data_IF_479086530578
#
_entry.id   IF_479086530578
#
_cell.length_a   1.000
_cell.length_b   1.000
_cell.length_c   1.000
_cell.angle_alpha   90.00
_cell.angle_beta   90.00
_cell.angle_gamma   90.00
#
_symmetry.space_group_name_H-M   'P 1'
#
loop_
_entity.id
_entity.type
_entity.pdbx_description
1 polymer ?
#
# COMPACT_ATOMS: atom_id res chain seq x y z
N UNK A 1 0.89 -0.97 -25.25
CA UNK A 1 -0.08 -0.37 -24.44
C UNK A 1 0.52 0.38 -23.21
N UNK A 2 0.03 1.82 -23.62
CA UNK A 2 0.62 2.79 -22.20
C UNK A 2 -0.18 2.23 -21.34
N UNK A 3 0.56 2.11 -19.61
CA UNK A 3 0.34 2.15 -18.90
C UNK A 3 -0.30 3.66 -18.56
N UNK A 4 -1.53 3.75 -17.83
CA UNK A 4 -1.94 4.84 -17.52
C UNK A 4 -1.15 5.77 -16.27
N UNK A 5 -0.38 5.13 -15.71
CA UNK A 5 -0.11 5.70 -14.64
C UNK A 5 1.74 4.84 -14.73
N UNK A 6 2.74 6.05 -14.44
CA UNK A 6 3.76 6.19 -14.54
C UNK A 6 4.30 5.51 -13.00
N UNK A 7 4.91 4.83 -12.87
CA UNK A 7 5.89 4.62 -11.31
C UNK A 7 5.59 5.74 -10.22
N UNK A 8 6.53 6.53 -10.95
CA UNK A 8 6.59 8.02 -10.17
C UNK A 8 4.99 8.29 -9.97
N UNK A 9 3.98 8.42 -10.63
CA UNK A 9 2.64 8.39 -10.41
C UNK A 9 1.76 8.26 -9.20
N UNK A 10 2.18 6.67 -9.54
CA UNK A 10 2.04 5.82 -8.24
C UNK A 10 2.34 5.90 -7.19
N UNK A 11 3.77 6.49 -7.08
CA UNK A 11 4.41 7.10 -5.46
C UNK A 11 3.58 8.15 -5.44
N UNK A 12 3.04 9.02 -5.82
CA UNK A 12 2.83 10.60 -5.38
C UNK A 12 1.55 10.23 -5.25
N UNK A 13 0.87 9.43 -5.68
CA UNK A 13 -0.64 9.23 -5.51
C UNK A 13 -0.76 8.40 -3.98
N UNK A 14 0.06 7.27 -4.10
CA UNK A 14 0.31 6.85 -2.64
C UNK A 14 0.53 7.68 -1.47
N UNK A 15 2.12 8.22 -1.72
CA UNK A 15 2.17 8.81 -0.74
C UNK A 15 1.20 9.66 -0.12
N UNK A 16 0.56 10.81 -1.11
CA UNK A 16 -0.47 11.61 -1.07
C UNK A 16 -1.99 10.73 -0.33
N UNK A 17 -2.07 9.36 -0.40
CA UNK A 17 -3.40 9.09 0.00
C UNK A 17 -3.37 8.86 1.35
N UNK A 18 -2.04 8.00 1.63
CA UNK A 18 -1.28 7.93 3.37
C UNK A 18 -1.33 8.86 3.70
N UNK A 19 -1.15 10.24 3.35
CA UNK A 19 -0.93 11.06 4.66
C UNK A 19 -2.17 11.83 4.96
N UNK A 20 -3.21 11.89 3.28
CA UNK A 20 -4.84 11.90 3.90
C UNK A 20 -5.55 11.20 4.71
N UNK A 21 -5.02 9.85 5.00
CA UNK A 21 -5.77 8.51 5.66
C UNK A 21 -4.68 8.13 6.48
N UNK A 22 -3.72 9.10 7.06
CA UNK A 22 -2.75 8.88 8.04
C UNK A 22 -3.17 8.08 9.50
N UNK A 23 -4.36 8.76 10.06
CA UNK A 23 -4.97 7.96 10.88
C UNK A 23 -4.95 6.35 11.05
N UNK A 24 -5.22 6.20 9.65
CA UNK A 24 -5.98 4.54 9.53
C UNK A 24 -4.30 3.80 9.55
N UNK A 25 -3.01 4.20 9.02
CA UNK A 25 -2.03 3.96 8.65
C UNK A 25 -1.01 4.05 10.02
N UNK A 26 -1.22 5.29 10.34
CA UNK A 26 -0.33 5.25 11.98
C UNK A 26 -0.77 4.15 12.73
N UNK A 27 -1.82 3.17 13.76
CA UNK A 27 -1.47 2.49 14.35
C UNK A 27 -0.75 1.08 13.65
N UNK A 28 -0.83 1.14 12.55
CA UNK A 28 0.49 -0.22 11.70
C UNK A 28 1.40 0.27 11.92
N UNK A 29 1.98 1.60 11.69
CA UNK A 29 3.83 2.04 11.81
C UNK A 29 3.48 2.57 13.10
N UNK A 30 3.07 2.84 14.44
CA UNK A 30 3.09 3.03 15.57
C UNK A 30 3.95 1.15 15.79
N UNK A 31 2.83 -0.08 15.48
CA UNK A 31 3.63 -1.28 15.96
C UNK A 31 4.95 -1.31 15.35
N UNK A 32 5.45 -1.08 14.57
CA UNK A 32 6.71 -1.16 14.16
C UNK A 32 7.88 -0.27 14.83
N UNK A 33 7.60 0.85 15.95
CA UNK A 33 8.12 1.71 16.82
C UNK A 33 7.06 1.50 17.76
N UNK A 34 8.13 1.01 18.39
CA UNK A 34 7.59 0.37 19.85
C UNK A 34 8.14 1.52 21.10
N UNK A 35 7.25 2.13 21.17
CA UNK A 35 7.89 3.32 22.46
C UNK A 35 8.26 4.87 22.31
N UNK A 36 7.73 5.42 21.13
CA UNK A 36 7.56 6.74 20.36
C UNK A 36 6.58 7.60 21.27
N UNK A 37 6.31 8.77 21.27
CA UNK A 37 4.97 9.83 21.96
C UNK A 37 4.49 9.45 20.33
N UNK A 38 3.31 10.07 20.71
CA UNK A 38 2.53 10.29 19.02
C UNK A 38 2.82 11.13 18.32
N UNK A 39 3.03 12.57 18.48
CA UNK A 39 3.37 13.81 18.12
C UNK A 39 4.89 13.51 17.35
N UNK A 40 5.36 12.69 17.76
CA UNK A 40 6.50 11.91 17.07
C UNK A 40 6.52 11.19 15.74
N UNK A 41 5.74 9.91 16.06
CA UNK A 41 4.96 9.31 15.50
C UNK A 41 4.25 9.78 13.90
N UNK A 42 3.62 10.93 14.09
CA UNK A 42 3.22 11.87 13.21
C UNK A 42 4.02 12.12 11.99
N UNK A 43 4.80 12.87 12.52
CA UNK A 43 6.53 13.66 12.02
C UNK A 43 7.52 12.47 11.30
N UNK A 44 7.49 11.21 12.10
CA UNK A 44 7.77 10.27 11.09
C UNK A 44 7.12 9.94 10.03
N UNK A 45 6.05 9.75 10.03
CA UNK A 45 5.49 9.16 9.01
C UNK A 45 4.95 10.02 7.76
N UNK A 46 4.89 11.37 8.58
CA UNK A 46 4.85 12.33 7.37
C UNK A 46 6.45 12.24 6.53
N UNK A 47 7.24 11.79 7.06
CA UNK A 47 8.64 11.71 6.31
C UNK A 47 9.05 10.37 5.78
N UNK A 48 8.19 9.61 6.24
CA UNK A 48 7.76 7.98 5.36
C UNK A 48 7.29 8.58 4.39
N UNK A 49 6.11 8.88 4.56
CA UNK A 49 5.25 9.59 2.98
C UNK A 49 5.93 10.21 1.85
N UNK A 50 7.36 11.13 2.75
CA UNK A 50 8.00 11.70 1.74
C UNK A 50 9.31 11.02 1.39
N UNK A 51 9.59 9.88 1.76
CA UNK A 51 10.33 8.98 1.47
C UNK A 51 9.71 8.05 0.10
N UNK A 52 8.24 7.55 0.41
CA UNK A 52 7.31 6.85 -0.74
C UNK A 52 7.72 7.36 -1.85
N UNK A 53 7.25 8.76 -1.65
CA UNK A 53 7.40 9.19 -3.12
C UNK A 53 8.92 9.80 -3.49
N UNK A 54 9.54 9.80 -3.21
CA UNK A 54 10.78 10.18 -3.70
C UNK A 54 11.87 9.00 -3.50
N UNK A 55 11.66 8.24 -2.61
CA UNK A 55 12.73 6.67 -2.44
C UNK A 55 12.06 5.51 -3.06
N UNK A 56 12.93 4.41 -3.20
CA UNK A 56 12.92 3.14 -3.44
C UNK A 56 12.41 2.29 -2.62
N UNK A 57 11.60 2.87 -1.22
CA UNK A 57 11.55 2.16 -0.14
C UNK A 57 9.99 1.97 -0.64
N UNK A 58 9.46 0.88 -1.33
CA UNK A 58 8.19 0.46 -1.16
C UNK A 58 8.12 -1.12 -0.75
N UNK A 59 6.81 -1.53 -1.40
CA UNK A 59 6.39 -2.82 -1.03
C UNK A 59 6.14 -3.41 0.46
N UNK A 60 6.16 -2.40 1.39
CA UNK A 60 5.62 -3.00 3.13
C UNK A 60 4.06 -2.66 2.93
N UNK A 61 3.46 -3.44 3.84
CA UNK A 61 1.99 -3.50 4.07
C UNK A 61 1.54 -2.35 3.50
N UNK A 62 2.00 -1.08 4.46
CA UNK A 62 1.39 0.08 4.38
C UNK A 62 1.33 0.59 2.40
N UNK A 63 2.38 0.80 1.96
CA UNK A 63 2.03 1.10 0.32
C UNK A 63 1.29 0.61 -0.29
N UNK A 64 1.37 -1.23 -0.27
CA UNK A 64 0.28 -1.82 -0.72
C UNK A 64 -1.07 -1.79 -0.36
N UNK A 65 -1.49 -1.42 0.85
CA UNK A 65 -2.66 -1.43 1.30
C UNK A 65 -3.13 0.06 0.37
N UNK A 66 -2.35 1.20 0.61
CA UNK A 66 -2.67 2.43 -0.33
C UNK A 66 -3.05 2.37 -1.31
N UNK A 67 -1.97 1.69 -2.33
CA UNK A 67 -1.85 1.70 -3.32
C UNK A 67 -3.22 0.36 -4.17
N UNK A 68 -3.50 -0.09 -3.50
CA UNK A 68 -4.75 -1.29 -3.12
C UNK A 68 -5.96 -0.57 -3.45
N UNK A 69 -6.19 0.85 -2.26
CA UNK A 69 -7.25 1.45 -2.36
C UNK A 69 -7.29 2.60 -4.11
N UNK A 70 -6.24 3.40 -4.37
CA UNK A 70 -5.93 4.26 -4.75
C UNK A 70 -5.95 3.91 -6.48
N UNK A 71 -5.57 2.17 -6.63
CA UNK A 71 -5.81 1.51 -8.07
C UNK A 71 -7.80 0.81 -8.31
N UNK A 72 -7.94 1.13 -6.72
CA UNK A 72 -9.23 -0.11 -6.56
C UNK A 72 -8.85 -1.29 -7.18
N UNK A 73 -7.91 -1.90 -7.27
CA UNK A 73 -7.58 -3.50 -7.26
C UNK A 73 -7.19 -4.31 -6.07
N UNK A 74 -7.65 -5.32 -5.98
CA UNK A 74 -7.42 -6.40 -5.88
C UNK A 74 -5.71 -6.85 -5.49
N UNK A 75 -4.96 -7.05 -4.82
CA UNK A 75 -3.28 -7.50 -4.94
C UNK A 75 -3.35 -8.80 -3.46
N UNK A 76 -2.43 -9.81 -4.59
CA UNK A 76 -2.05 -10.84 -3.56
C UNK A 76 -0.93 -11.16 -3.40
N UNK A 77 -0.22 -11.02 -2.37
CA UNK A 77 1.26 -11.11 -2.52
C UNK A 77 1.49 -12.31 -1.19
N UNK A 78 2.24 -13.31 -2.15
CA UNK A 78 2.69 -14.83 -1.77
C UNK A 78 4.08 -14.66 -1.09
N UNK A 79 4.57 -15.77 -0.17
CA UNK A 79 5.77 -15.25 0.44
C UNK A 79 5.98 -16.51 0.77
N UNK A 80 7.26 -17.02 0.64
CA UNK A 80 8.07 -18.61 1.18
C UNK A 80 7.63 -18.91 2.60
N UNK A 81 7.89 -17.58 3.35
CA UNK A 81 8.45 -18.29 4.92
C UNK A 81 6.56 -17.34 5.68
N UNK A 82 6.35 -16.49 4.92
CA UNK A 82 5.07 -15.87 5.54
C UNK A 82 3.83 -16.42 4.59
N UNK A 83 2.71 -16.21 5.80
CA UNK A 83 1.18 -16.23 5.19
C UNK A 83 0.75 -15.63 3.97
N UNK A 84 0.03 -16.23 3.12
CA UNK A 84 -0.24 -15.00 2.33
C UNK A 84 -0.90 -13.94 2.72
N UNK A 85 -0.77 -13.05 1.77
CA UNK A 85 -1.13 -11.31 2.31
C UNK A 85 -2.06 -11.25 1.42
N UNK A 86 -3.11 -10.96 1.63
CA UNK A 86 -4.65 -10.50 0.42
C UNK A 86 -4.91 -9.15 0.93
N UNK A 87 -4.59 -7.88 -0.05
CA UNK A 87 -5.22 -6.82 0.36
C UNK A 87 -6.40 -6.47 -0.45
N UNK A 88 -7.22 -5.51 -0.52
CA UNK A 88 -8.64 -5.05 -1.18
C UNK A 88 -9.68 -6.30 -1.43
N UNK A 89 -9.53 -6.61 -1.04
CA UNK A 89 -10.62 -7.78 -0.90
C UNK A 89 -11.99 -7.44 -1.57
N UNK A 90 -12.48 -6.10 -1.19
CA UNK A 90 -13.77 -5.12 -1.64
C UNK A 90 -13.64 -4.83 -2.92
N UNK A 91 -12.42 -4.99 -3.54
CA UNK A 91 -12.28 -4.57 -4.85
C UNK A 91 -11.95 -5.79 -5.82
N UNK A 92 -12.00 -7.07 -5.58
CA UNK A 92 -11.87 -8.80 -5.96
C UNK A 92 -13.35 -8.42 -6.72
N UNK A 93 -13.11 -8.38 -8.02
CA UNK A 93 -14.18 -8.21 -9.30
C UNK A 93 -14.99 -9.37 -8.83
N UNK A 94 -16.10 -9.72 -8.26
CA UNK A 94 -17.59 -10.70 -8.26
C UNK A 94 -18.50 -9.99 -9.75
N UNK A 95 -17.49 -10.46 -11.05
CA UNK A 95 -17.86 -10.97 -12.20
C UNK A 95 -18.12 -12.16 -11.91
N UNK A 96 -19.03 -12.92 -12.22
CA UNK A 96 -18.82 -14.14 -12.90
C UNK A 96 -18.64 -14.85 -13.83
N UNK A 97 -17.69 -14.18 -14.56
CA UNK A 97 -17.24 -14.50 -15.84
C UNK A 97 -15.84 -14.66 -15.40
N UNK A 98 -15.39 -15.51 -14.64
CA UNK A 98 -13.87 -15.85 -15.01
C UNK A 98 -12.84 -15.39 -15.35
N UNK A 99 -12.47 -13.79 -14.89
CA UNK A 99 -11.36 -13.05 -14.75
C UNK A 99 -10.76 -13.05 -14.47
N UNK A 100 -10.17 -14.00 -13.23
CA UNK A 100 -9.31 -13.84 -12.96
C UNK A 100 -7.62 -12.66 -12.74
N UNK A 101 -7.56 -12.29 -13.95
CA UNK A 101 -6.98 -11.57 -14.25
C UNK A 101 -7.08 -9.84 -14.00
N UNK A 102 -7.62 -9.53 -12.68
CA UNK A 102 -8.20 -7.75 -12.29
C UNK A 102 -6.82 -7.78 -11.09
N UNK A 103 -6.42 -9.29 -10.93
CA UNK A 103 -5.34 -9.23 -9.53
C UNK A 103 -4.37 -9.34 -9.87
N UNK A 104 -3.73 -8.26 -8.84
CA UNK A 104 -1.99 -8.05 -8.97
C UNK A 104 -1.70 -9.14 -7.96
N UNK A 105 -0.93 -10.45 -8.46
CA UNK A 105 -0.10 -11.19 -7.58
C UNK A 105 1.23 -10.77 -7.72
N UNK A 106 1.72 -10.59 -6.56
CA UNK A 106 3.61 -10.43 -6.31
C UNK A 106 3.77 -11.42 -5.30
N UNK A 107 4.81 -11.80 -5.29
CA UNK A 107 5.43 -13.01 -4.96
C UNK A 107 7.17 -12.33 -4.94
N UNK A 108 7.50 -12.10 -3.29
CA UNK A 108 8.60 -12.16 -2.70
C UNK A 108 9.21 -13.54 -2.11
#
# INVERSE_FOLDING_TARGET
GSSPYNFQQLREMVASYMRDNAAEFLPFFSSEIEGESDDSLKEKFENYCREVESSAAWGGQLELGALTHCLKKHIMIFSWSFPDVEMGKEYKSDDGNGSLSSSIMLSY
#
